data_IF_931707541760
#
_entry.id   IF_931707541760
#
_cell.length_a   1.000
_cell.length_b   1.000
_cell.length_c   1.000
_cell.angle_alpha   90.00
_cell.angle_beta   90.00
_cell.angle_gamma   90.00
#
_symmetry.space_group_name_H-M   'P 1'
#
loop_
_entity.id
_entity.type
_entity.pdbx_description
1 polymer ?
#
# COMPACT_ATOMS: atom_id res chain seq x y z
N UNK A 1 -10.16 60.01 -23.77
CA UNK A 1 -10.38 58.34 -23.41
C UNK A 1 -9.77 57.75 -24.47
N UNK A 2 -8.48 57.04 -24.48
CA UNK A 2 -7.33 56.68 -24.73
C UNK A 2 -8.06 55.23 -25.01
N UNK A 3 -8.28 55.00 -26.55
CA UNK A 3 -8.26 53.21 -26.76
C UNK A 3 -7.24 52.27 -27.04
N UNK A 4 -7.24 51.54 -26.13
CA UNK A 4 -5.96 50.77 -25.90
C UNK A 4 -6.21 49.76 -26.86
N UNK A 5 -6.04 49.15 -28.39
CA UNK A 5 -5.84 48.92 -29.64
C UNK A 5 -5.27 47.57 -29.27
N UNK A 6 -5.36 46.66 -28.25
CA UNK A 6 -4.38 45.74 -27.94
C UNK A 6 -4.33 44.51 -29.54
N UNK A 7 -3.14 44.76 -30.00
CA UNK A 7 -2.88 43.67 -31.02
C UNK A 7 -2.83 42.56 -31.77
N UNK A 8 -3.96 41.95 -32.38
CA UNK A 8 -3.98 40.68 -32.27
C UNK A 8 -3.03 39.94 -32.39
N UNK A 9 -1.83 40.17 -32.78
CA UNK A 9 -0.44 39.58 -32.57
C UNK A 9 -0.14 39.11 -31.44
N UNK A 10 -0.10 39.79 -30.50
CA UNK A 10 0.43 40.02 -29.09
C UNK A 10 -1.27 38.61 -28.26
N UNK A 11 -2.01 38.99 -28.76
CA UNK A 11 -3.34 38.16 -28.30
C UNK A 11 -3.10 36.65 -28.63
N UNK A 12 -2.63 36.53 -30.22
CA UNK A 12 -2.00 35.14 -30.78
C UNK A 12 -1.15 34.56 -30.07
N UNK A 13 -0.18 35.23 -29.86
CA UNK A 13 1.26 34.92 -29.11
C UNK A 13 0.88 35.06 -27.86
N UNK A 14 0.15 35.06 -26.75
CA UNK A 14 -0.14 34.52 -25.46
C UNK A 14 -1.16 33.28 -25.89
N UNK A 15 -1.63 33.01 -26.54
CA UNK A 15 -2.27 31.85 -26.57
C UNK A 15 -1.51 30.94 -27.15
N UNK A 16 -0.40 31.21 -27.75
CA UNK A 16 0.88 29.89 -28.33
C UNK A 16 1.39 29.94 -27.33
N UNK A 17 2.30 30.65 -25.78
CA UNK A 17 2.66 30.37 -24.99
C UNK A 17 1.88 29.97 -23.79
N UNK A 18 0.74 29.37 -23.76
CA UNK A 18 -0.15 28.68 -23.32
C UNK A 18 0.04 27.20 -23.85
N UNK A 19 -0.16 26.62 -25.03
CA UNK A 19 -0.14 25.60 -25.81
C UNK A 19 1.62 24.99 -25.78
N UNK A 20 2.31 25.65 -25.41
CA UNK A 20 3.84 24.65 -25.12
C UNK A 20 4.27 24.46 -23.61
N UNK A 21 2.96 24.72 -22.52
CA UNK A 21 3.29 23.56 -22.07
C UNK A 21 3.77 22.54 -21.60
N UNK A 22 4.58 21.99 -22.13
CA UNK A 22 4.95 20.61 -22.93
C UNK A 22 5.17 19.24 -21.77
N UNK A 23 4.54 18.05 -21.96
CA UNK A 23 4.67 16.86 -20.81
C UNK A 23 5.79 16.73 -20.47
N UNK A 24 6.00 16.76 -19.08
CA UNK A 24 7.33 16.30 -17.91
C UNK A 24 8.02 14.97 -18.39
N UNK A 25 8.74 14.37 -18.85
CA UNK A 25 9.31 12.73 -18.79
C UNK A 25 9.06 11.94 -17.65
N UNK A 26 8.36 11.41 -17.79
CA UNK A 26 7.59 10.31 -16.71
C UNK A 26 9.16 9.63 -16.48
N UNK A 27 9.61 9.58 -15.25
CA UNK A 27 11.07 9.22 -14.59
C UNK A 27 11.13 8.53 -13.38
N UNK A 28 11.61 7.19 -13.24
CA UNK A 28 11.80 6.86 -11.93
C UNK A 28 13.06 7.37 -11.01
N UNK A 29 12.59 7.90 -9.74
CA UNK A 29 13.35 8.04 -8.52
C UNK A 29 14.41 6.42 -8.12
N UNK A 30 15.47 6.87 -8.20
CA UNK A 30 16.38 5.87 -8.34
C UNK A 30 17.58 5.88 -7.13
N UNK A 31 17.33 7.06 -6.34
CA UNK A 31 18.17 7.41 -5.21
C UNK A 31 17.85 6.78 -4.16
N UNK A 32 18.78 6.46 -3.05
CA UNK A 32 18.16 6.21 -2.20
C UNK A 32 17.65 6.60 -1.03
N UNK A 33 17.65 7.72 -1.58
CA UNK A 33 17.49 9.50 -0.48
C UNK A 33 15.81 9.29 -0.81
N UNK A 34 15.16 8.41 -1.50
CA UNK A 34 14.12 8.19 -2.00
C UNK A 34 13.08 8.17 -0.60
N UNK A 35 11.91 8.91 -0.74
CA UNK A 35 10.49 8.97 0.55
C UNK A 35 9.63 8.08 0.57
N UNK A 36 9.60 6.83 1.10
CA UNK A 36 8.02 6.34 1.33
C UNK A 36 7.35 6.25 2.62
N UNK A 37 6.73 6.15 2.86
CA UNK A 37 5.80 6.39 3.71
C UNK A 37 4.68 5.31 3.87
N UNK A 38 4.71 4.57 5.11
CA UNK A 38 3.27 3.62 5.33
C UNK A 38 2.22 4.84 6.14
N UNK A 39 1.14 4.17 6.15
CA UNK A 39 -0.09 4.62 6.98
C UNK A 39 0.05 4.75 8.24
N UNK A 40 0.78 3.53 8.79
CA UNK A 40 0.82 2.65 9.80
C UNK A 40 2.39 1.98 9.89
N UNK A 41 2.82 1.95 11.25
CA UNK A 41 3.84 1.33 11.17
C UNK A 41 3.56 -0.32 11.68
N UNK A 42 2.14 -0.55 12.61
CA UNK A 42 1.77 -2.22 12.88
C UNK A 42 0.19 -1.69 12.53
N UNK A 43 -0.59 -3.26 12.49
CA UNK A 43 -1.60 -3.23 12.06
C UNK A 43 -1.88 -4.59 13.37
N UNK A 44 -2.81 -4.14 13.89
CA UNK A 44 -3.22 -4.63 15.33
C UNK A 44 -4.50 -5.54 15.09
N UNK A 45 -4.82 -6.60 15.52
CA UNK A 45 -5.81 -7.18 15.50
C UNK A 45 -6.15 -7.99 17.13
N UNK A 46 -7.54 -7.53 17.90
CA UNK A 46 -7.98 -7.52 19.03
C UNK A 46 -8.27 -8.61 19.25
N UNK A 47 -9.17 -9.35 18.38
CA UNK A 47 -9.78 -10.56 18.71
C UNK A 47 -9.59 -11.72 17.30
N UNK A 48 -9.34 -12.31 17.39
CA UNK A 48 -9.73 -13.24 16.15
C UNK A 48 -10.28 -14.61 16.48
N UNK A 49 -11.76 -15.23 16.11
CA UNK A 49 -12.06 -16.55 16.07
C UNK A 49 -11.38 -17.13 15.30
N UNK A 50 -10.72 -18.24 15.62
CA UNK A 50 -10.40 -19.40 14.65
C UNK A 50 -11.40 -19.64 13.75
N UNK A 51 -11.14 -20.37 12.50
CA UNK A 51 -11.96 -21.12 11.68
C UNK A 51 -12.17 -19.99 10.30
N UNK A 52 -13.19 -18.88 11.17
CA UNK A 52 -14.19 -17.73 10.55
C UNK A 52 -12.91 -16.95 9.22
N UNK A 53 -11.91 -16.76 10.44
CA UNK A 53 -11.52 -15.58 9.84
C UNK A 53 -11.28 -14.06 9.97
N UNK A 54 -10.49 -13.15 9.76
CA UNK A 54 -11.09 -12.15 10.71
C UNK A 54 -11.74 -10.99 9.68
N UNK A 55 -12.10 -9.91 10.22
CA UNK A 55 -12.51 -8.26 9.03
C UNK A 55 -10.93 -8.19 8.49
N UNK A 56 -10.98 -7.91 7.08
CA UNK A 56 -10.01 -7.01 6.32
C UNK A 56 -9.77 -6.10 6.93
N UNK A 57 -8.05 -5.36 7.49
CA UNK A 57 -7.92 -4.35 7.62
C UNK A 57 -7.02 -3.81 6.20
N UNK A 58 -7.17 -2.43 6.59
CA UNK A 58 -5.70 -2.09 4.97
C UNK A 58 -4.86 -0.77 5.45
N UNK A 59 -3.30 -0.99 4.88
CA UNK A 59 -2.84 0.54 5.18
C UNK A 59 -2.49 0.73 3.89
N UNK A 60 -2.43 1.73 3.80
CA UNK A 60 -1.46 2.93 2.36
C UNK A 60 0.24 3.01 2.35
N UNK A 61 1.01 2.73 1.37
CA UNK A 61 2.20 2.29 1.01
C UNK A 61 2.14 3.99 0.08
N UNK A 62 2.89 5.11 0.88
CA UNK A 62 3.30 6.53 0.04
C UNK A 62 4.45 6.86 -0.75
N UNK A 63 3.97 7.00 -1.79
CA UNK A 63 5.20 7.84 -2.38
C UNK A 63 5.19 8.83 -2.40
N UNK A 64 6.22 9.91 -1.43
CA UNK A 64 5.93 11.13 -1.10
C UNK A 64 7.31 12.36 -1.87
N UNK A 65 7.61 11.04 -2.98
CA UNK A 65 8.37 11.76 -4.01
C UNK A 65 7.41 12.54 -5.32
N UNK A 66 8.20 13.58 -6.20
CA UNK A 66 7.54 13.78 -7.23
C UNK A 66 7.32 13.08 -8.63
N UNK A 67 8.62 11.83 -8.12
CA UNK A 67 8.82 11.30 -9.30
C UNK A 67 8.40 9.68 -9.18
N UNK A 68 7.97 8.42 -10.06
CA UNK A 68 7.91 7.16 -10.15
C UNK A 68 8.42 6.63 -8.82
N UNK A 69 8.15 5.86 -7.97
CA UNK A 69 9.12 4.83 -7.11
C UNK A 69 8.41 3.44 -7.70
N UNK A 70 9.57 2.82 -7.79
CA UNK A 70 9.35 1.23 -7.97
C UNK A 70 9.86 0.62 -6.44
N UNK A 71 8.82 -0.41 -6.15
CA UNK A 71 9.29 -1.36 -5.08
C UNK A 71 9.77 -2.38 -5.73
N UNK A 72 10.87 -2.95 -5.24
CA UNK A 72 11.78 -4.02 -5.92
C UNK A 72 10.89 -5.18 -5.26
N UNK A 73 9.93 -5.47 -4.00
CA UNK A 73 9.45 -6.17 -3.61
C UNK A 73 8.17 -5.69 -2.47
N UNK A 74 7.20 -6.12 -2.24
CA UNK A 74 6.50 -6.47 -1.40
C UNK A 74 6.51 -7.73 -1.07
N UNK A 75 6.46 -8.16 0.63
CA UNK A 75 6.67 -9.47 1.09
C UNK A 75 5.99 -9.72 2.36
N UNK A 76 5.08 -10.75 2.62
CA UNK A 76 5.09 -11.32 3.76
C UNK A 76 5.83 -12.18 4.46
N UNK A 77 6.54 -11.72 5.54
CA UNK A 77 7.71 -12.51 5.65
C UNK A 77 7.67 -13.93 5.68
N UNK A 78 7.02 -14.56 6.96
CA UNK A 78 6.37 -16.02 6.69
C UNK A 78 5.51 -16.73 5.67
N UNK A 79 5.54 -15.68 4.64
CA UNK A 79 5.15 -16.57 3.12
C UNK A 79 3.43 -17.32 3.16
N UNK A 80 3.81 -18.27 2.78
CA UNK A 80 2.27 -19.31 2.77
C UNK A 80 2.13 -19.91 4.14
N UNK A 81 3.21 -20.25 4.98
CA UNK A 81 3.13 -20.63 6.38
C UNK A 81 2.49 -19.27 7.70
N UNK A 82 2.15 -18.11 7.02
CA UNK A 82 1.82 -17.05 7.61
C UNK A 82 -0.09 -17.58 7.83
N UNK A 83 -0.52 -17.07 9.06
CA UNK A 83 -1.66 -16.40 9.27
C UNK A 83 -2.29 -15.76 8.85
N UNK A 84 -1.84 -14.50 8.33
CA UNK A 84 -2.14 -13.33 7.41
C UNK A 84 -1.99 -13.52 6.18
N UNK A 85 -2.99 -13.25 5.53
CA UNK A 85 -2.77 -12.98 4.16
C UNK A 85 -3.11 -11.51 3.70
N UNK A 86 -2.40 -11.76 2.49
CA UNK A 86 -1.95 -9.87 2.00
C UNK A 86 -2.97 -9.74 0.84
N UNK A 87 -2.73 -8.92 0.00
CA UNK A 87 -3.43 -8.19 -1.18
C UNK A 87 -3.07 -6.82 -1.32
N UNK A 88 -1.60 -6.63 -2.55
CA UNK A 88 -1.05 -5.38 -2.81
C UNK A 88 -1.63 -4.97 -3.69
N UNK A 89 -2.35 -3.58 -3.99
CA UNK A 89 -2.98 -2.81 -4.90
C UNK A 89 -4.35 -4.05 -5.97
N UNK A 90 -4.56 -4.91 -5.28
CA UNK A 90 -6.03 -5.46 -5.56
C UNK A 90 -4.81 -7.03 -6.44
N UNK A 91 -3.97 -7.48 -6.30
CA UNK A 91 -3.56 -8.83 -6.14
C UNK A 91 -3.24 -9.57 -5.06
N UNK A 92 -3.52 -10.80 -5.18
CA UNK A 92 -3.56 -11.27 -3.69
C UNK A 92 -2.10 -12.01 -4.15
N UNK A 93 -1.40 -12.15 -3.16
CA UNK A 93 -0.13 -13.54 -3.02
C UNK A 93 0.40 -12.68 -1.64
N UNK A 94 1.62 -13.62 -1.61
CA UNK A 94 2.79 -13.48 -0.33
C UNK A 94 3.94 -12.50 -0.96
N UNK A 95 4.43 -12.64 -2.20
CA UNK A 95 5.39 -11.57 -2.55
C UNK A 95 4.97 -11.07 -3.50
N UNK A 96 5.46 -9.85 -3.87
CA UNK A 96 4.74 -8.69 -5.34
C UNK A 96 6.58 -7.95 -5.62
N UNK A 97 6.55 -7.91 -6.63
CA UNK A 97 8.11 -7.26 -7.62
C UNK A 97 7.30 -6.32 -7.92
N UNK A 98 8.51 -5.78 -8.52
CA UNK A 98 8.43 -4.20 -9.13
C UNK A 98 6.83 -3.43 -8.91
N UNK A 99 6.95 -3.06 -7.79
CA UNK A 99 5.50 -2.34 -7.66
C UNK A 99 5.71 -0.87 -8.05
N UNK A 100 4.92 -0.51 -9.08
CA UNK A 100 5.03 0.92 -9.45
C UNK A 100 3.93 2.21 -8.61
N UNK A 101 4.47 2.91 -8.46
CA UNK A 101 3.77 4.07 -7.73
C UNK A 101 4.30 5.41 -8.37
N UNK A 102 3.25 5.94 -9.02
CA UNK A 102 3.08 7.95 -9.27
C UNK A 102 3.40 8.23 -8.09
N UNK A 103 4.21 9.46 -8.63
CA UNK A 103 4.72 10.74 -7.81
C UNK A 103 3.49 11.33 -6.89
N UNK A 104 3.59 11.26 -5.70
CA UNK A 104 2.43 12.09 -4.76
C UNK A 104 1.62 10.92 -4.63
N UNK A 105 1.25 9.87 -4.83
CA UNK A 105 0.32 9.18 -5.02
C UNK A 105 0.67 7.45 -4.25
N UNK A 106 -0.31 6.72 -4.04
CA UNK A 106 -0.22 5.79 -3.03
C UNK A 106 -0.82 4.13 -3.10
N UNK A 107 -0.58 3.43 -3.03
CA UNK A 107 -1.13 2.11 -3.45
C UNK A 107 -2.20 1.27 -1.96
N UNK A 108 -2.95 0.80 -2.10
CA UNK A 108 -3.33 -0.01 -0.70
C UNK A 108 -2.51 -1.74 -0.46
N UNK A 109 -2.29 -1.75 0.38
CA UNK A 109 -2.74 -2.95 1.13
C UNK A 109 -3.23 -3.76 1.94
N UNK A 110 -4.25 -5.06 1.75
CA UNK A 110 -5.42 -5.35 2.60
C UNK A 110 -4.69 -6.23 3.24
N UNK A 111 -5.06 -6.84 4.15
CA UNK A 111 -4.71 -7.96 5.56
C UNK A 111 -5.64 -8.58 5.70
N UNK A 112 -5.81 -9.70 5.85
CA UNK A 112 -6.75 -10.74 6.80
C UNK A 112 -6.15 -11.67 7.32
N UNK A 113 -6.13 -11.98 8.86
CA UNK A 113 -6.05 -12.85 9.44
C UNK A 113 -6.92 -13.87 9.36
N UNK A 114 -6.32 -15.54 9.41
CA UNK A 114 -7.19 -16.62 9.48
C UNK A 114 -6.46 -17.86 10.34
N UNK A 115 -6.82 -17.97 11.06
CA UNK A 115 -6.13 -18.79 12.29
C UNK A 115 -6.68 -20.49 12.63
N UNK A 116 -6.23 -21.56 12.42
CA UNK A 116 -6.47 -22.69 12.33
C UNK A 116 -6.92 -23.11 13.75
N UNK A 117 -8.80 -23.38 13.97
CA UNK A 117 -8.54 -23.78 15.85
C UNK A 117 -8.02 -25.00 16.06
N UNK A 118 -6.90 -25.69 15.75
CA UNK A 118 -6.56 -26.40 16.17
C UNK A 118 -5.10 -26.40 16.67
N UNK A 119 -4.87 -25.07 16.59
CA UNK A 119 -3.56 -24.53 17.00
C UNK A 119 -3.61 -25.09 18.66
N UNK A 120 -2.50 -25.76 18.99
CA UNK A 120 -2.72 -26.17 20.51
C UNK A 120 -2.81 -25.50 21.70
N UNK A 121 -2.53 -24.16 21.51
CA UNK A 121 -2.29 -23.34 22.65
C UNK A 121 -2.77 -21.99 22.77
N UNK A 122 -4.32 -22.12 23.16
CA UNK A 122 -5.37 -20.52 22.67
C UNK A 122 -5.37 -20.46 24.32
N UNK A 123 -5.35 -18.61 24.52
CA UNK A 123 -5.17 -17.98 23.82
C UNK A 123 -3.58 -18.09 22.74
N UNK A 124 -3.23 -17.50 22.18
CA UNK A 124 -2.09 -17.61 21.20
C UNK A 124 -2.04 -15.50 20.64
N UNK A 125 -0.67 -15.06 20.95
CA UNK A 125 -0.59 -14.52 19.63
C UNK A 125 0.03 -14.58 18.79
N UNK A 126 -0.05 -14.12 16.98
CA UNK A 126 0.51 -14.48 16.09
C UNK A 126 1.07 -12.90 15.78
N UNK A 127 2.41 -13.14 15.18
CA UNK A 127 2.99 -11.82 14.56
C UNK A 127 3.24 -12.10 13.33
N UNK A 128 3.67 -11.58 12.78
CA UNK A 128 4.62 -10.89 11.24
C UNK A 128 4.76 -10.24 10.80
N UNK A 129 5.61 -10.04 9.49
CA UNK A 129 5.82 -8.49 9.04
C UNK A 129 5.67 -8.52 7.62
N UNK A 130 5.19 -7.28 6.79
CA UNK A 130 5.57 -7.33 5.43
C UNK A 130 7.04 -6.30 5.14
N UNK A 131 7.41 -6.63 4.68
CA UNK A 131 8.67 -6.36 3.82
C UNK A 131 8.69 -5.56 2.48
N UNK A 132 8.93 -4.00 2.39
CA UNK A 132 9.29 -3.30 1.46
C UNK A 132 10.35 -3.06 1.37
N UNK A 133 10.82 -3.50 0.07
CA UNK A 133 12.02 -3.09 -0.25
C UNK A 133 11.98 -1.81 -1.93
N UNK A 134 13.08 -0.95 -1.82
CA UNK A 134 13.07 0.23 -3.23
C UNK A 134 13.85 1.02 -2.64
N UNK A 135 14.93 1.16 -3.95
CA UNK A 135 16.12 1.64 -4.28
C UNK A 135 16.97 1.38 -2.99
N UNK A 136 17.49 -0.08 -2.62
CA UNK A 136 18.41 -0.38 -1.83
C UNK A 136 17.92 0.00 0.02
N UNK A 137 16.73 0.47 0.56
CA UNK A 137 16.41 0.64 1.27
C UNK A 137 15.13 -0.82 1.88
N UNK A 138 14.82 -0.81 3.15
CA UNK A 138 14.37 -1.62 3.68
C UNK A 138 13.22 -0.98 4.43
N UNK A 139 11.75 -1.28 4.71
CA UNK A 139 11.08 -1.37 5.72
C UNK A 139 10.05 -2.27 6.17
N UNK A 140 9.40 -2.21 7.49
CA UNK A 140 8.85 -3.05 7.72
C UNK A 140 7.71 -2.53 8.49
N UNK A 141 6.16 -3.32 7.81
CA UNK A 141 4.91 -3.00 9.02
C UNK A 141 4.50 -4.11 9.66
N UNK A 142 4.65 -4.34 10.74
CA UNK A 142 4.46 -5.49 11.96
C UNK A 142 2.74 -6.13 11.67
N UNK A 143 2.41 -7.17 12.03
CA UNK A 143 1.34 -7.84 11.94
C UNK A 143 1.48 -8.30 13.75
N UNK A 144 0.38 -8.20 13.90
CA UNK A 144 -0.19 -8.98 15.49
C UNK A 144 -1.76 -9.62 15.77
N UNK A 145 -2.52 -10.09 16.13
CA UNK A 145 -3.71 -10.54 16.37
C UNK A 145 -3.38 -11.73 17.52
N UNK A 146 -4.28 -11.53 18.20
CA UNK A 146 -4.76 -11.98 19.77
C UNK A 146 -5.73 -13.40 18.98
N UNK A 147 -5.57 -14.42 18.65
CA UNK A 147 -5.83 -15.84 18.53
C UNK A 147 -7.34 -16.42 19.50
N UNK A 148 -8.60 -16.13 19.71
CA UNK A 148 -9.21 -17.32 20.58
C UNK A 148 -10.32 -18.13 20.03
N UNK A 149 -10.56 -19.21 20.64
CA UNK A 149 -11.59 -20.49 20.41
C UNK A 149 -12.93 -19.97 20.50
N UNK A 150 -13.69 -20.27 19.54
CA UNK A 150 -15.06 -20.01 19.65
C UNK A 150 -15.57 -21.24 19.12
N UNK A 151 -17.26 -21.37 20.16
CA UNK A 151 -18.12 -22.28 20.22
C UNK A 151 -19.67 -21.80 19.02
N UNK A 152 -19.53 -21.82 17.67
CA UNK A 152 -20.28 -21.38 16.85
C UNK A 152 -21.78 -21.88 17.04
N UNK A 153 -22.73 -21.52 17.71
CA UNK A 153 -24.06 -22.15 17.65
C UNK A 153 -24.92 -21.48 16.32
N UNK A 154 -25.05 -22.42 15.53
CA UNK A 154 -25.70 -22.62 14.43
C UNK A 154 -27.41 -22.95 15.06
N UNK A 155 -28.10 -21.98 14.79
CA UNK A 155 -29.64 -22.80 14.70
C UNK A 155 -30.16 -23.65 13.56
N UNK A 156 -30.48 -25.16 14.19
CA UNK A 156 -30.19 -25.98 12.63
C UNK A 156 -32.05 -25.94 13.27
N UNK A 157 -32.19 -25.33 11.60
CA UNK A 157 -33.75 -25.66 11.36
C UNK A 157 -34.11 -26.42 10.77
#
# INVERSE_FOLDING_TARGET
>A
MKRFIIPISITLLFVIMIVVQGCKKESFITSSDALLRTSVDTLHYDTVFTSIGSITQSFKIFNSNDQKLKLSNVQLMSGSSSFFKINVDGVAGTAFNDIEINGNDSIYVFVTVNINPNAANLPFVVQDSIRITYNGNTKFVQLDALGLNANFLRNKR
#
